data_IF_207146843571
#
_entry.id   IF_207146843571
#
_cell.length_a   1.000
_cell.length_b   1.000
_cell.length_c   1.000
_cell.angle_alpha   90.00
_cell.angle_beta   90.00
_cell.angle_gamma   90.00
#
_symmetry.space_group_name_H-M   'P 1'
#
loop_
_entity.id
_entity.type
_entity.pdbx_description
1 polymer ?
#
# COMPACT_ATOMS: atom_id res chain seq x y z
N UNK A 1 -7.34 16.41 -9.66
CA UNK A 1 -8.16 17.70 -9.26
C UNK A 1 -7.54 18.33 -8.10
N UNK A 2 -6.81 19.57 -8.33
CA UNK A 2 -5.69 20.28 -7.61
C UNK A 2 -6.52 20.80 -6.20
N UNK A 3 -6.89 19.76 -4.80
CA UNK A 3 -7.36 20.61 -3.70
C UNK A 3 -6.39 22.04 -3.59
N UNK A 4 -7.41 22.82 -3.20
CA UNK A 4 -6.57 24.15 -2.84
C UNK A 4 -5.97 24.11 -1.31
N UNK A 5 -4.57 23.47 -1.59
CA UNK A 5 -3.80 23.04 -0.03
C UNK A 5 -3.19 24.26 0.42
N UNK A 6 -4.31 25.13 1.13
CA UNK A 6 -4.06 26.97 1.40
C UNK A 6 -3.95 26.53 2.92
N UNK A 7 -3.00 26.89 3.72
CA UNK A 7 -2.83 27.43 5.62
C UNK A 7 -2.89 28.53 5.41
N UNK A 8 -3.70 28.91 6.94
CA UNK A 8 -4.04 30.26 7.22
C UNK A 8 -2.98 30.20 8.27
N UNK A 9 -2.05 30.79 8.47
CA UNK A 9 -0.73 31.52 9.47
C UNK A 9 -0.88 33.06 9.65
N UNK A 10 -0.75 33.02 10.77
CA UNK A 10 -1.41 35.28 11.09
C UNK A 10 -2.58 35.92 10.36
N UNK A 11 -1.61 36.23 9.73
CA UNK A 11 -3.31 37.20 8.70
C UNK A 11 -3.08 36.60 7.10
N UNK A 12 -1.83 35.72 7.10
CA UNK A 12 -1.23 35.58 5.66
C UNK A 12 -2.24 33.77 5.53
N UNK A 13 -2.27 34.16 3.78
CA UNK A 13 -2.92 32.43 3.11
C UNK A 13 -1.56 32.21 2.18
N UNK A 14 -1.03 30.90 2.83
CA UNK A 14 -0.03 30.36 2.44
C UNK A 14 -0.51 28.76 1.11
N UNK A 15 0.07 29.04 0.00
CA UNK A 15 -0.26 27.68 -1.00
C UNK A 15 0.95 26.70 -0.33
N UNK A 16 0.54 25.61 -0.08
CA UNK A 16 1.20 24.45 0.00
C UNK A 16 2.26 23.69 -1.11
N UNK A 17 2.06 24.26 -2.45
CA UNK A 17 2.34 23.79 -3.44
C UNK A 17 3.82 24.50 -3.93
N UNK A 18 4.18 25.34 -3.22
CA UNK A 18 5.43 25.75 -3.15
C UNK A 18 6.60 25.19 -2.00
N UNK A 19 6.26 25.12 -1.31
CA UNK A 19 6.47 23.88 -0.21
C UNK A 19 6.78 22.80 -0.39
N UNK A 20 6.27 22.08 -1.18
CA UNK A 20 5.53 20.61 -1.45
C UNK A 20 7.43 19.84 -2.16
N UNK A 21 8.63 20.27 -2.23
CA UNK A 21 9.45 18.69 -2.81
C UNK A 21 9.49 17.95 -1.79
N UNK A 22 9.60 18.16 -0.33
CA UNK A 22 9.58 16.99 0.48
C UNK A 22 7.53 16.50 0.98
N UNK A 23 7.07 17.34 0.71
CA UNK A 23 5.79 16.77 0.85
C UNK A 23 4.35 16.17 -0.21
N UNK A 24 4.15 15.27 -0.25
CA UNK A 24 2.63 14.64 -1.33
C UNK A 24 1.55 14.39 -0.75
N UNK A 25 0.50 14.94 -1.13
CA UNK A 25 -1.13 14.93 -0.84
C UNK A 25 -1.99 13.96 -1.55
N UNK A 26 -2.59 13.36 -1.06
CA UNK A 26 -3.46 12.56 -1.20
C UNK A 26 -4.63 11.43 -0.68
N UNK A 27 -5.24 10.74 -1.10
CA UNK A 27 -6.26 10.04 -0.58
C UNK A 27 -5.62 8.66 -0.56
N UNK A 28 -6.02 8.14 0.70
CA UNK A 28 -5.77 6.82 0.96
C UNK A 28 -6.72 5.52 -0.04
N UNK A 29 -6.12 4.25 -0.31
CA UNK A 29 -6.76 3.19 -1.06
C UNK A 29 -6.25 1.89 -0.44
N UNK A 30 -5.79 2.11 1.08
CA UNK A 30 -5.76 1.26 1.89
C UNK A 30 -6.57 0.53 2.71
N UNK A 31 -6.78 -0.58 3.84
CA UNK A 31 -7.88 -1.40 3.93
C UNK A 31 -7.71 -0.51 5.51
N UNK A 32 -9.18 -0.04 6.05
CA UNK A 32 -9.55 0.25 7.08
C UNK A 32 -8.74 1.64 7.34
N UNK A 33 -7.89 2.39 5.96
CA UNK A 33 -7.79 4.19 6.29
C UNK A 33 -8.72 4.59 5.77
N UNK A 34 -9.44 6.13 6.02
CA UNK A 34 -10.04 6.71 5.71
C UNK A 34 -9.51 8.19 6.21
N UNK A 35 -9.68 9.26 4.91
CA UNK A 35 -9.85 10.36 5.54
C UNK A 35 -10.47 10.97 6.86
N UNK A 36 -10.10 11.17 7.58
CA UNK A 36 -10.95 11.67 9.13
C UNK A 36 -11.84 12.58 8.84
N UNK A 37 -13.04 12.78 9.05
CA UNK A 37 -14.00 13.33 9.17
C UNK A 37 -13.82 15.20 9.37
N UNK A 38 -13.38 16.15 8.58
CA UNK A 38 -13.38 17.18 8.83
C UNK A 38 -11.80 17.85 8.60
N UNK A 39 -11.19 16.86 8.15
CA UNK A 39 -9.54 17.04 7.47
C UNK A 39 -10.05 16.73 5.41
N UNK A 40 -9.43 17.43 4.85
CA UNK A 40 -9.41 17.90 3.55
C UNK A 40 -8.79 16.80 2.63
N UNK A 41 -7.46 16.47 2.67
CA UNK A 41 -6.70 14.95 2.80
C UNK A 41 -5.35 14.55 3.91
N UNK A 42 -5.01 13.85 3.04
CA UNK A 42 -3.63 13.44 3.94
C UNK A 42 -2.66 14.48 3.25
N UNK A 43 -1.09 13.84 4.15
CA UNK A 43 -0.19 14.70 3.87
C UNK A 43 1.02 13.98 4.10
N UNK A 44 1.72 13.53 2.89
CA UNK A 44 2.78 12.53 3.10
C UNK A 44 3.90 13.24 3.29
N UNK A 45 5.15 13.37 4.04
CA UNK A 45 5.45 13.71 4.61
C UNK A 45 6.79 12.89 5.45
N UNK A 46 8.07 13.94 5.69
CA UNK A 46 9.15 13.65 6.50
C UNK A 46 8.79 14.48 7.89
N UNK A 47 8.15 14.02 8.82
CA UNK A 47 7.71 14.64 9.86
C UNK A 47 8.96 14.87 11.07
N UNK A 48 10.07 14.09 10.65
CA UNK A 48 11.01 14.52 11.36
C UNK A 48 12.00 15.62 11.62
N UNK A 49 12.48 15.99 13.16
CA UNK A 49 12.64 17.02 13.07
C UNK A 49 12.98 18.46 12.94
N UNK A 50 11.37 18.48 12.63
CA UNK A 50 10.79 19.97 11.98
C UNK A 50 11.22 20.22 10.80
N UNK A 51 11.84 19.52 9.99
CA UNK A 51 12.77 20.12 8.57
C UNK A 51 11.25 20.38 7.50
N UNK A 52 10.29 19.51 7.55
CA UNK A 52 9.25 19.84 6.59
C UNK A 52 8.67 20.98 7.24
N UNK A 53 8.27 21.16 8.16
CA UNK A 53 7.58 22.17 9.05
C UNK A 53 8.67 23.90 8.65
N UNK A 54 9.77 23.36 8.59
CA UNK A 54 11.07 24.35 8.47
C UNK A 54 10.86 25.12 6.73
N UNK A 55 10.90 24.06 6.30
CA UNK A 55 10.89 23.97 4.42
C UNK A 55 9.95 24.94 4.15
N UNK A 56 8.61 24.29 4.91
CA UNK A 56 7.37 24.88 4.99
C UNK A 56 6.99 26.64 4.98
N UNK A 57 8.11 26.89 6.10
CA UNK A 57 8.25 28.14 6.76
C UNK A 57 8.88 28.94 5.97
N UNK A 58 10.27 28.17 5.70
CA UNK A 58 11.56 29.03 4.67
C UNK A 58 10.39 29.43 3.45
N UNK A 59 10.14 28.29 2.98
CA UNK A 59 9.49 28.22 1.61
C UNK A 59 8.00 29.99 1.37
N UNK A 60 7.45 30.08 2.63
CA UNK A 60 6.77 31.38 2.53
C UNK A 60 7.29 32.75 2.91
N UNK A 61 9.06 33.15 3.15
CA UNK A 61 9.54 33.49 3.60
C UNK A 61 9.71 34.14 4.90
N UNK A 62 8.80 33.05 5.79
CA UNK A 62 8.74 33.25 6.76
C UNK A 62 9.80 32.94 8.05
N UNK A 63 10.94 33.60 9.15
CA UNK A 63 11.76 33.04 9.84
C UNK A 63 11.22 32.13 10.78
N UNK A 64 12.39 31.45 10.68
CA UNK A 64 11.67 30.24 11.69
C UNK A 64 12.34 30.10 13.23
N UNK A 65 11.22 30.18 13.95
CA UNK A 65 10.91 30.47 15.18
C UNK A 65 10.39 28.86 15.87
N UNK A 66 10.81 28.04 17.40
CA UNK A 66 9.86 27.14 17.65
C UNK A 66 8.60 26.97 17.94
N UNK A 67 8.18 28.45 18.19
CA UNK A 67 6.76 28.98 18.43
C UNK A 67 6.19 28.85 17.27
N UNK A 68 6.45 29.17 16.01
CA UNK A 68 6.07 29.16 14.77
C UNK A 68 6.13 27.70 13.52
N UNK A 69 6.88 26.90 14.03
CA UNK A 69 7.00 25.19 13.94
C UNK A 69 5.53 24.93 14.70
N UNK A 70 5.51 25.06 15.79
CA UNK A 70 4.42 24.47 17.14
C UNK A 70 3.04 25.11 16.12
N UNK A 71 2.95 26.06 16.24
CA UNK A 71 1.93 26.62 15.70
C UNK A 71 1.06 26.28 14.03
N UNK A 72 2.26 26.22 13.14
CA UNK A 72 1.89 25.87 11.83
C UNK A 72 1.80 24.46 11.90
N UNK A 73 2.88 22.91 12.79
CA UNK A 73 1.92 21.96 12.87
C UNK A 73 0.89 21.60 13.36
N UNK A 74 0.33 22.41 14.55
CA UNK A 74 -0.92 22.58 14.51
C UNK A 74 -2.05 22.91 13.87
N UNK A 75 -1.76 23.88 12.88
CA UNK A 75 -2.61 24.16 11.97
C UNK A 75 -2.48 23.34 10.65
N UNK A 76 -1.56 22.21 10.38
CA UNK A 76 -1.95 21.11 9.46
C UNK A 76 -2.36 19.98 10.36
N UNK A 77 -1.97 19.51 11.38
CA UNK A 77 -2.87 19.24 12.18
C UNK A 77 -4.40 18.80 11.94
N UNK A 78 -4.90 19.94 11.92
CA UNK A 78 -6.15 20.54 12.13
C UNK A 78 -6.94 20.37 10.92
N UNK A 79 -6.03 20.69 9.47
CA UNK A 79 -6.58 20.69 8.28
C UNK A 79 -6.73 19.13 7.70
N UNK A 80 -5.54 18.52 7.63
CA UNK A 80 -4.91 17.68 7.63
C UNK A 80 -4.55 16.45 7.68
N UNK A 81 -4.60 14.66 7.45
CA UNK A 81 -4.15 14.30 8.46
C UNK A 81 -2.75 13.73 7.77
N UNK A 82 -1.47 13.39 8.74
CA UNK A 82 -0.13 13.73 8.71
C UNK A 82 0.08 12.23 8.65
N UNK A 83 0.74 11.77 7.88
CA UNK A 83 1.75 10.28 7.56
C UNK A 83 2.72 10.53 6.77
N UNK A 84 3.89 9.31 7.29
CA UNK A 84 4.80 9.25 6.87
C UNK A 84 5.37 8.82 5.42
N UNK A 85 6.52 9.43 4.83
CA UNK A 85 6.21 9.53 3.50
C UNK A 85 6.64 7.83 3.29
N UNK A 86 7.53 7.54 3.99
CA UNK A 86 8.23 5.97 3.98
C UNK A 86 7.61 4.85 4.04
N UNK A 87 6.41 5.00 4.64
CA UNK A 87 5.44 4.15 4.92
C UNK A 87 4.33 3.78 4.01
N UNK A 88 4.51 4.84 2.80
CA UNK A 88 3.02 5.09 1.57
C UNK A 88 3.72 5.04 0.61
N UNK A 89 3.10 4.20 -0.47
CA UNK A 89 3.30 5.19 -1.88
C UNK A 89 2.13 4.89 -2.64
N UNK A 90 2.18 5.13 -4.00
CA UNK A 90 1.06 5.68 -4.71
C UNK A 90 0.32 4.58 -5.58
N UNK A 91 -0.80 4.22 -5.78
CA UNK A 91 -1.42 3.27 -7.06
C UNK A 91 -0.93 3.97 -8.27
N UNK A 92 -0.15 3.30 -9.08
CA UNK A 92 0.31 3.56 -10.10
C UNK A 92 -1.22 3.88 -11.28
N UNK A 93 -2.19 3.52 -10.87
CA UNK A 93 -3.21 3.66 -11.54
C UNK A 93 -4.51 4.59 -11.20
N UNK A 94 -4.47 4.97 -9.69
CA UNK A 94 -5.35 5.98 -9.24
C UNK A 94 -4.73 7.28 -8.21
N UNK A 95 -3.81 7.03 -8.04
CA UNK A 95 -3.25 8.38 -7.40
C UNK A 95 -3.27 7.90 -5.93
N UNK A 96 -4.13 6.98 -5.38
CA UNK A 96 -4.34 6.85 -3.52
C UNK A 96 -3.15 5.91 -3.41
N UNK A 97 -3.16 6.49 -2.35
CA UNK A 97 -2.00 5.40 -1.02
C UNK A 97 -2.28 4.34 -0.46
N UNK A 98 -1.40 3.42 -0.80
CA UNK A 98 -1.19 2.41 -0.32
C UNK A 98 -0.17 2.07 0.88
N UNK A 99 -0.15 1.60 1.82
CA UNK A 99 0.84 1.06 2.99
C UNK A 99 1.68 0.09 2.54
N UNK A 100 3.17 0.48 2.37
CA UNK A 100 4.26 -0.23 2.18
C UNK A 100 4.45 -1.08 3.32
N UNK A 101 4.32 -0.73 4.16
CA UNK A 101 5.28 -0.80 5.92
C UNK A 101 4.42 -1.58 6.71
N UNK A 102 4.51 -2.93 7.00
CA UNK A 102 3.52 -3.41 8.18
C UNK A 102 3.36 -2.73 9.10
N UNK A 103 2.02 -2.54 9.62
CA UNK A 103 1.79 -1.74 10.60
C UNK A 103 1.16 -2.60 12.11
N UNK A 104 1.30 -3.79 11.75
CA UNK A 104 1.12 -5.05 13.14
C UNK A 104 1.58 -6.77 12.53
N UNK A 105 1.62 -7.67 12.85
CA UNK A 105 2.11 -8.62 12.40
C UNK A 105 0.79 -9.42 11.81
N UNK A 106 -0.26 -9.09 11.90
CA UNK A 106 -1.69 -9.60 11.00
C UNK A 106 -1.56 -8.81 9.72
N UNK A 107 -1.07 -7.61 9.35
CA UNK A 107 -1.49 -6.94 8.62
C UNK A 107 -0.87 -7.41 7.36
N UNK A 108 -1.64 -7.52 6.33
CA UNK A 108 -1.27 -8.10 5.07
C UNK A 108 -1.78 -6.47 4.22
N UNK A 109 -0.97 -6.66 2.99
CA UNK A 109 -0.43 -5.42 2.29
C UNK A 109 -2.38 -5.31 1.21
N UNK A 110 -2.56 -4.64 1.13
CA UNK A 110 -3.97 -3.94 0.41
C UNK A 110 -3.68 -3.23 -1.00
N UNK A 111 -2.60 -3.93 -1.43
CA UNK A 111 -1.89 -4.58 -2.96
C UNK A 111 -1.32 -5.35 -3.52
N UNK A 112 -0.77 -5.03 -4.70
CA UNK A 112 -0.06 -6.29 -5.33
C UNK A 112 0.88 -5.30 -5.72
N UNK A 113 2.36 -6.27 -5.80
CA UNK A 113 3.45 -5.91 -6.45
C UNK A 113 4.05 -6.27 -7.91
N UNK A 114 3.67 -5.69 -9.07
CA UNK A 114 3.90 -6.18 -9.87
C UNK A 114 5.02 -5.58 -10.92
N UNK A 115 5.79 -5.82 -11.85
CA UNK A 115 6.91 -5.48 -12.96
C UNK A 115 6.70 -3.70 -13.39
N UNK A 116 5.44 -3.55 -13.72
CA UNK A 116 4.50 -2.18 -13.12
C UNK A 116 4.54 -1.49 -12.48
N UNK A 117 5.02 -2.13 -11.01
CA UNK A 117 4.50 -1.22 -9.70
C UNK A 117 3.36 -1.51 -8.77
N UNK A 118 3.10 -0.31 -8.41
CA UNK A 118 2.41 -0.84 -7.39
C UNK A 118 0.55 -0.64 -7.89
N UNK A 119 -0.28 -2.00 -7.63
CA UNK A 119 -1.69 -1.81 -7.93
C UNK A 119 -2.31 -2.31 -6.68
N UNK A 120 -3.52 -1.01 -6.27
CA UNK A 120 -4.39 -1.05 -4.66
C UNK A 120 -5.34 -1.82 -5.17
N UNK A 121 -5.57 -2.90 -3.98
CA UNK A 121 -6.99 -3.39 -4.15
C UNK A 121 -8.10 -2.80 -5.13
N UNK A 122 -8.51 -1.95 -4.85
CA UNK A 122 -9.39 -1.31 -5.77
C UNK A 122 -9.17 -1.18 -7.23
N UNK A 123 -8.20 -0.98 -7.94
CA UNK A 123 -7.53 -0.97 -9.12
C UNK A 123 -7.33 -2.71 -9.80
N UNK A 124 -6.93 -3.57 -8.84
CA UNK A 124 -6.50 -4.76 -9.38
C UNK A 124 -7.79 -5.05 -10.26
N UNK A 125 -8.65 -5.68 -9.83
CA UNK A 125 -10.22 -5.92 -10.42
C UNK A 125 -10.12 -5.73 -11.92
N UNK A 126 -9.29 -4.55 -12.54
CA UNK A 126 -9.90 -4.33 -13.87
C UNK A 126 -8.65 -4.60 -14.64
N UNK A 127 -7.65 -5.51 -13.78
CA UNK A 127 -6.53 -5.70 -14.74
C UNK A 127 -5.81 -7.04 -14.21
N UNK A 128 -6.87 -7.96 -13.63
CA UNK A 128 -6.37 -9.03 -12.89
C UNK A 128 -5.85 -10.26 -13.73
N UNK A 129 -6.10 -10.28 -14.91
CA UNK A 129 -5.73 -11.12 -15.55
C UNK A 129 -3.86 -10.97 -15.99
N UNK A 130 -3.74 -9.55 -16.58
CA UNK A 130 -2.27 -9.41 -16.47
C UNK A 130 -1.80 -9.57 -15.35
N UNK A 131 -2.00 -9.73 -14.01
CA UNK A 131 -1.14 -9.13 -12.86
C UNK A 131 -1.23 -11.01 -12.80
N UNK A 132 -2.29 -11.87 -13.22
CA UNK A 132 -1.76 -13.12 -12.57
C UNK A 132 -0.89 -14.05 -12.91
N UNK A 133 0.04 -13.82 -14.47
CA UNK A 133 0.67 -13.93 -15.08
C UNK A 133 2.41 -13.88 -14.05
N UNK A 134 2.41 -13.16 -13.78
CA UNK A 134 3.39 -12.89 -12.67
C UNK A 134 3.47 -14.16 -11.66
N UNK A 135 1.96 -14.35 -11.02
CA UNK A 135 1.77 -15.68 -9.95
C UNK A 135 2.07 -17.08 -10.46
N UNK A 136 0.58 -17.16 -11.69
CA UNK A 136 1.06 -18.38 -12.34
C UNK A 136 2.41 -19.00 -12.05
N UNK A 137 2.33 -20.02 -11.43
CA UNK A 137 3.29 -21.20 -10.90
C UNK A 137 4.83 -20.38 -10.84
N UNK A 138 4.65 -19.48 -9.65
CA UNK A 138 5.80 -18.62 -9.50
C UNK A 138 5.88 -18.62 -7.88
N UNK A 139 6.71 -20.03 -7.46
CA UNK A 139 6.79 -20.06 -5.98
C UNK A 139 7.37 -19.04 -5.22
N UNK A 140 8.05 -18.09 -6.02
CA UNK A 140 8.68 -16.72 -5.40
C UNK A 140 7.15 -15.37 -4.88
N UNK A 141 6.42 -15.43 -5.66
CA UNK A 141 5.61 -14.45 -5.45
C UNK A 141 3.65 -15.47 -4.78
N UNK A 142 3.54 -14.80 -3.95
CA UNK A 142 2.39 -14.85 -3.25
C UNK A 142 1.35 -13.95 -3.30
N UNK A 143 -0.23 -14.09 -4.15
CA UNK A 143 -1.37 -13.65 -4.09
C UNK A 143 -1.74 -13.29 -2.46
N UNK A 144 -1.85 -12.09 -2.26
CA UNK A 144 -1.97 -10.97 -0.80
C UNK A 144 -3.52 -10.40 -0.60
N UNK A 145 -4.02 -10.80 -1.76
CA UNK A 145 -5.70 -9.80 -1.80
C UNK A 145 -6.38 -10.85 -2.10
N UNK A 146 -7.83 -10.63 -2.11
CA UNK A 146 -8.91 -11.39 -1.47
C UNK A 146 -8.93 -12.31 -2.71
N UNK A 147 -9.29 -13.83 -1.52
CA UNK A 147 -9.43 -15.20 -2.51
C UNK A 147 -10.36 -14.59 -3.97
N UNK A 148 -11.64 -14.01 -3.36
CA UNK A 148 -12.61 -14.19 -4.92
C UNK A 148 -11.64 -13.30 -5.74
N UNK A 149 -10.72 -12.73 -6.27
CA UNK A 149 -10.21 -12.15 -7.67
C UNK A 149 -9.59 -13.44 -7.86
N UNK A 150 -8.72 -14.99 -7.83
CA UNK A 150 -8.59 -15.83 -7.58
C UNK A 150 -9.98 -16.78 -8.35
N UNK A 151 -11.05 -16.60 -7.72
CA UNK A 151 -12.42 -17.15 -7.80
C UNK A 151 -12.54 -17.08 -8.92
N UNK A 152 -12.82 -15.99 -9.22
CA UNK A 152 -13.55 -14.81 -10.32
C UNK A 152 -12.88 -15.55 -11.96
N UNK A 153 -11.68 -15.67 -11.84
CA UNK A 153 -10.84 -16.31 -12.56
C UNK A 153 -10.54 -17.83 -13.12
N UNK A 154 -11.60 -18.19 -12.15
CA UNK A 154 -11.68 -19.79 -12.30
C UNK A 154 -10.37 -20.43 -11.30
N UNK A 155 -9.57 -20.58 -10.42
CA UNK A 155 -8.99 -20.80 -9.44
C UNK A 155 -10.16 -21.72 -8.68
N UNK A 156 -10.04 -22.57 -8.11
CA UNK A 156 -10.04 -23.17 -6.83
C UNK A 156 -8.87 -23.48 -6.08
N UNK A 157 -9.55 -23.44 -4.59
CA UNK A 157 -8.69 -23.53 -3.79
C UNK A 157 -8.59 -24.82 -3.49
N UNK A 158 -7.05 -25.58 -3.05
CA UNK A 158 -6.93 -26.99 -2.62
C UNK A 158 -6.73 -27.02 -1.03
N UNK A 159 -7.40 -28.38 -0.69
CA UNK A 159 -7.53 -28.22 0.87
C UNK A 159 -6.19 -28.53 1.60
N UNK A 160 -5.25 -27.85 1.35
CA UNK A 160 -4.16 -28.08 2.03
C UNK A 160 -3.51 -26.86 2.58
N UNK A 161 -2.94 -26.46 3.69
CA UNK A 161 -2.56 -25.53 4.43
C UNK A 161 -1.05 -25.77 4.60
N UNK A 162 0.04 -24.96 3.77
CA UNK A 162 1.91 -25.54 3.68
C UNK A 162 2.00 -24.20 4.44
N UNK A 163 2.82 -24.46 5.70
CA UNK A 163 4.14 -23.93 6.31
C UNK A 163 5.13 -23.53 5.75
N UNK A 164 5.54 -22.90 5.72
CA UNK A 164 7.25 -22.28 5.21
C UNK A 164 8.38 -23.08 6.37
N UNK A 165 8.04 -23.52 7.38
CA UNK A 165 9.02 -24.02 8.08
C UNK A 165 9.19 -25.47 7.42
N UNK A 166 8.04 -25.70 6.98
CA UNK A 166 7.77 -27.66 6.81
C UNK A 166 8.32 -27.94 5.12
N UNK A 167 8.31 -26.80 4.43
CA UNK A 167 8.21 -27.42 3.11
C UNK A 167 8.40 -26.11 2.26
N UNK A 168 9.74 -25.71 1.23
CA UNK A 168 9.99 -24.76 -0.16
C UNK A 168 8.85 -24.63 -0.60
N UNK A 169 8.34 -23.27 -0.97
CA UNK A 169 7.43 -23.53 -2.23
C UNK A 169 7.92 -23.49 -3.60
N UNK A 170 8.86 -23.72 -4.00
CA UNK A 170 9.52 -24.69 -5.21
C UNK A 170 8.88 -26.25 -5.02
N UNK A 171 9.21 -26.49 -3.97
CA UNK A 171 8.86 -28.50 -3.53
C UNK A 171 7.69 -28.74 -3.47
N UNK A 172 6.88 -28.26 -3.34
CA UNK A 172 5.11 -28.28 -3.17
C UNK A 172 4.88 -27.92 -4.89
N UNK A 173 4.97 -26.52 -5.33
CA UNK A 173 4.99 -26.45 -6.95
C UNK A 173 5.37 -27.75 -7.79
N UNK A 174 6.54 -28.56 -7.45
CA UNK A 174 6.96 -29.62 -8.05
C UNK A 174 5.94 -30.67 -8.44
N UNK A 175 5.95 -30.78 -6.59
CA UNK A 175 4.98 -32.43 -6.45
C UNK A 175 3.42 -31.65 -7.09
N UNK A 176 2.61 -30.36 -6.44
CA UNK A 176 2.05 -30.51 -7.93
C UNK A 176 1.52 -30.50 -8.95
N UNK A 177 2.71 -30.27 -9.47
CA UNK A 177 2.75 -30.38 -10.98
C UNK A 177 3.08 -31.69 -11.63
N UNK A 178 3.66 -32.83 -10.72
CA UNK A 178 3.70 -34.28 -11.04
C UNK A 178 2.24 -34.72 -11.10
N UNK A 179 1.76 -34.20 -9.82
CA UNK A 179 0.01 -34.98 -9.60
C UNK A 179 -1.03 -34.39 -10.42
N UNK A 180 -1.01 -33.55 -10.27
CA UNK A 180 -2.18 -32.46 -11.66
C UNK A 180 -1.32 -31.55 -12.46
N UNK A 181 -1.03 -32.67 -13.97
CA UNK A 181 -0.06 -32.79 -14.93
C UNK A 181 -1.40 -31.71 -15.54
N UNK A 182 -1.05 -30.54 -16.26
CA UNK A 182 -1.70 -29.46 -17.29
C UNK A 182 -2.73 -28.60 -16.09
N UNK A 183 -2.00 -28.40 -15.03
CA UNK A 183 -2.68 -27.29 -14.06
C UNK A 183 -1.82 -26.20 -13.91
N UNK A 184 -2.46 -24.84 -13.63
CA UNK A 184 -2.10 -23.78 -12.92
C UNK A 184 -2.02 -24.17 -11.51
N UNK A 185 -1.12 -23.27 -11.07
CA UNK A 185 -1.02 -22.71 -9.59
C UNK A 185 -0.84 -21.65 -9.04
N UNK A 186 -1.42 -20.52 -7.98
CA UNK A 186 -1.06 -19.56 -7.67
C UNK A 186 -1.38 -19.73 -5.80
N UNK A 187 -0.10 -19.38 -5.54
CA UNK A 187 0.09 -19.25 -3.88
C UNK A 187 -0.26 -18.01 -2.85
N UNK A 188 -1.03 -18.37 -1.92
CA UNK A 188 -1.59 -17.38 -1.56
C UNK A 188 -1.45 -17.03 -0.32
N UNK A 189 -1.23 -16.08 0.53
CA UNK A 189 -0.52 -15.64 1.65
C UNK A 189 -1.77 -16.43 2.63
N UNK A 190 -1.64 -17.45 3.93
CA UNK A 190 -2.73 -17.39 4.27
C UNK A 190 -2.90 -16.69 5.86
N UNK A 191 -1.32 -16.66 6.79
CA UNK A 191 -1.17 -16.59 7.81
C UNK A 191 0.43 -15.76 8.40
N UNK A 192 0.86 -15.05 8.97
CA UNK A 192 1.97 -14.85 9.65
C UNK A 192 2.19 -14.87 10.83
N UNK A 193 2.50 -16.08 11.39
CA UNK A 193 3.42 -16.14 12.64
C UNK A 193 4.44 -15.74 12.81
N UNK A 194 5.42 -15.52 13.84
CA UNK A 194 6.58 -14.57 14.35
C UNK A 194 7.57 -15.54 13.69
N UNK A 195 7.55 -16.76 13.17
CA UNK A 195 8.54 -17.69 13.50
C UNK A 195 7.52 -18.48 11.92
N UNK A 196 7.03 -18.56 11.10
CA UNK A 196 6.30 -18.91 10.20
C UNK A 196 5.42 -18.23 9.32
N UNK A 197 5.20 -18.83 7.88
CA UNK A 197 4.35 -17.87 7.56
C UNK A 197 3.21 -19.01 6.48
N UNK A 198 1.99 -19.23 6.55
CA UNK A 198 1.60 -20.50 5.86
C UNK A 198 0.96 -19.57 4.73
N UNK A 199 1.11 -20.65 3.62
CA UNK A 199 -0.15 -20.53 2.86
C UNK A 199 -0.75 -21.55 1.99
N UNK A 200 -1.51 -21.00 1.27
CA UNK A 200 -2.78 -21.88 0.26
C UNK A 200 -2.22 -22.04 -0.84
N UNK A 201 -2.67 -22.78 -1.75
CA UNK A 201 -2.44 -22.91 -3.13
C UNK A 201 -3.57 -23.19 -3.95
N UNK A 202 -3.96 -21.95 -5.10
CA UNK A 202 -4.97 -22.01 -5.67
C UNK A 202 -4.79 -22.43 -7.03
N UNK A 203 -5.64 -23.49 -7.83
CA UNK A 203 -5.66 -24.18 -9.21
C UNK A 203 -6.37 -24.16 -10.13
N UNK A 204 -5.66 -23.84 -11.30
CA UNK A 204 -6.87 -23.69 -12.33
C UNK A 204 -6.28 -24.78 -13.06
N UNK A 205 -7.59 -25.89 -14.19
CA UNK A 205 -6.59 -26.60 -15.43
C UNK A 205 -6.57 -26.04 -16.38
N UNK A 206 -5.35 -25.96 -16.91
CA UNK A 206 -5.18 -25.53 -18.31
C UNK A 206 -6.02 -26.16 -19.62
N UNK A 207 -7.23 -25.42 -20.11
CA UNK A 207 -7.65 -26.54 -21.48
C UNK A 207 -6.98 -26.11 -22.60
#
# INVERSE_FOLDING_TARGET
MTKNLEIVYGNNRYDLWDALQDITSGEYAESGYEVPKGKICVLFGNWNTGKTVKNILDACDIPYTEKREEALSKELEKKFELEWYDEWASCGNCDKYVRTNASSLNWTPSYVLTKCGITCRHCVKDYTDDILDEFINNPRKAWQLEESFLEDEGFTLLDEIYESKNVMPEQILKRLQDEYKDSDFVFCKHSTGMFNVQFKVFMKARN
#
